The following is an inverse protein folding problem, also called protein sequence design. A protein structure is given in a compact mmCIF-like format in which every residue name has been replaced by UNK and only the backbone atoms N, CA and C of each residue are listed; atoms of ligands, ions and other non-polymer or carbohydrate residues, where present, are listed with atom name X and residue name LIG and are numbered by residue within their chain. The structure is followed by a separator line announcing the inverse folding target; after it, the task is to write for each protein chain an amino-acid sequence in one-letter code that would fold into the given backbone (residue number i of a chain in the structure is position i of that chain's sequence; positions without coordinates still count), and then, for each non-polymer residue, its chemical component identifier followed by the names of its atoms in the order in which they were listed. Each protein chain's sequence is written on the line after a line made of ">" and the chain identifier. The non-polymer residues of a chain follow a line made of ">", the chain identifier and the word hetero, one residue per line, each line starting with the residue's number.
data_IF_424550732751
#
_entry.id   IF_424550732751
#
_cell.length_a   1.000
_cell.length_b   1.000
_cell.length_c   1.000
_cell.angle_alpha   90.00
_cell.angle_beta   90.00
_cell.angle_gamma   90.00
#
_symmetry.space_group_name_H-M   'P 1'
#
loop_
_entity.id
_entity.type
_entity.pdbx_description
1 polymer ?
#
# COMPACT_ATOMS: atom_id res chain seq x y z
N UNK A 1 -3.69 6.09 -10.88
CA UNK A 1 -2.62 6.12 -10.78
C UNK A 1 -1.72 4.73 -9.88
N UNK A 2 -0.54 5.19 -9.93
CA UNK A 2 -0.16 3.63 -9.83
C UNK A 2 -0.08 2.45 -8.26
N UNK A 3 -0.25 1.88 -8.31
CA UNK A 3 0.09 0.98 -7.16
C UNK A 3 1.06 -0.27 -6.94
N UNK A 4 1.75 -0.34 -5.79
CA UNK A 4 3.01 -1.31 -5.46
C UNK A 4 2.76 -1.75 -4.44
N UNK A 5 3.08 -3.30 -4.60
CA UNK A 5 3.34 -3.57 -2.86
C UNK A 5 2.28 -3.64 -1.97
N UNK A 6 1.17 -3.74 -2.90
CA UNK A 6 -0.42 -3.36 -2.34
C UNK A 6 -1.17 -4.66 -3.08
N UNK A 7 -1.93 -5.75 -2.60
CA UNK A 7 -2.93 -6.61 -3.48
C UNK A 7 -3.97 -6.26 -4.02
N UNK A 8 -4.72 -6.63 -5.24
CA UNK A 8 -6.05 -5.94 -5.51
C UNK A 8 -7.04 -6.33 -4.18
N UNK A 9 -6.89 -7.29 -3.56
CA UNK A 9 -7.97 -8.09 -2.85
C UNK A 9 -7.69 -6.96 -1.67
N UNK A 10 -6.78 -6.22 -0.98
CA UNK A 10 -6.38 -5.76 0.44
C UNK A 10 -6.82 -4.55 -0.10
N UNK A 11 -6.77 -3.83 -1.79
CA UNK A 11 -7.35 -2.01 -2.50
C UNK A 11 -9.05 -2.68 -2.24
N UNK A 12 -9.50 -3.63 -2.68
CA UNK A 12 -11.03 -3.66 -2.14
C UNK A 12 -11.73 -4.06 -1.04
N UNK A 13 -10.83 -4.58 -0.07
CA UNK A 13 -11.34 -4.42 1.54
C UNK A 13 -10.75 -2.65 1.74
N UNK A 14 -10.61 -1.87 1.17
CA UNK A 14 -9.86 -0.33 1.95
C UNK A 14 -11.51 0.74 1.01
N UNK A 15 -11.61 -0.09 0.74
CA UNK A 15 -12.73 0.61 -0.31
C UNK A 15 -14.33 -0.06 0.19
N UNK A 16 -14.42 -1.06 0.89
CA UNK A 16 -15.09 -1.72 1.51
C UNK A 16 -15.39 -1.02 2.78
N UNK A 17 -14.19 -0.76 3.66
CA UNK A 17 -14.03 0.13 4.35
C UNK A 17 -14.35 1.73 4.79
N UNK A 18 -14.07 2.30 3.70
CA UNK A 18 -14.52 3.17 3.12
C UNK A 18 -16.41 4.06 2.65
N UNK A 19 -16.90 2.19 2.47
CA UNK A 19 -17.99 2.64 2.16
C UNK A 19 -18.27 3.24 0.69
N UNK A 20 -17.64 2.87 -0.16
CA UNK A 20 -17.37 3.62 -1.69
C UNK A 20 -18.17 3.63 -2.35
N UNK A 21 -18.76 4.09 -3.61
CA UNK A 21 -19.71 4.15 -4.39
C UNK A 21 -18.90 4.20 -5.68
N UNK A 22 -19.19 3.26 -6.37
CA UNK A 22 -18.31 3.71 -7.98
C UNK A 22 -18.13 2.79 -8.72
N UNK A 23 -17.06 2.97 -9.77
CA UNK A 23 -16.19 2.07 -10.29
C UNK A 23 -14.73 2.34 -9.94
N UNK A 24 -13.93 0.97 -9.52
CA UNK A 24 -12.32 0.92 -9.31
C UNK A 24 -11.96 0.44 -10.78
N UNK A 25 -11.10 0.73 -11.24
CA UNK A 25 -11.04 0.27 -12.94
C UNK A 25 -9.23 0.26 -12.40
N UNK A 26 -8.88 -1.52 -12.81
CA UNK A 26 -7.19 -1.67 -12.27
C UNK A 26 -7.06 -1.66 -13.89
N UNK A 27 -5.70 -1.55 -14.48
CA UNK A 27 -5.18 -2.32 -15.57
C UNK A 27 -3.88 -3.22 -14.47
N UNK A 28 -3.81 -4.10 -15.47
CA UNK A 28 -2.92 -5.23 -14.55
C UNK A 28 -2.13 -5.68 -15.66
N UNK A 29 -0.92 -6.01 -15.28
CA UNK A 29 0.15 -6.64 -15.98
C UNK A 29 0.36 -5.70 -17.43
N UNK A 30 1.25 -6.30 -18.37
CA UNK A 30 1.53 -5.95 -19.56
C UNK A 30 0.50 -5.42 -20.50
N UNK A 31 -0.86 -6.19 -20.54
CA UNK A 31 -1.49 -6.24 -21.80
C UNK A 31 -2.53 -5.29 -22.08
N UNK A 32 -2.53 -4.22 -21.13
CA UNK A 32 -3.21 -2.90 -21.43
C UNK A 32 -5.31 -3.74 -21.08
N UNK A 33 -4.67 -4.64 -20.06
CA UNK A 33 -6.39 -5.56 -20.04
C UNK A 33 -7.09 -4.88 -18.83
N UNK A 34 -8.62 -3.93 -18.51
CA UNK A 34 -8.36 -3.19 -17.73
C UNK A 34 -9.83 -4.38 -16.35
N UNK A 35 -9.70 -4.64 -15.38
CA UNK A 35 -10.34 -5.04 -14.91
C UNK A 35 -11.34 -3.93 -14.27
N UNK A 36 -12.56 -4.08 -14.10
CA UNK A 36 -13.66 -3.08 -13.63
C UNK A 36 -14.25 -4.11 -12.52
N UNK A 37 -14.40 -3.27 -11.17
CA UNK A 37 -14.70 -3.54 -10.15
C UNK A 37 -15.50 -2.63 -9.63
N UNK A 38 -17.78 -2.96 -10.05
CA UNK A 38 -18.61 -1.99 -9.19
C UNK A 38 -18.57 -1.75 -7.69
N UNK A 39 -19.02 -1.11 -7.18
CA UNK A 39 -18.99 -1.07 -5.46
C UNK A 39 -19.98 0.29 -5.22
N UNK A 40 -21.30 -0.06 -4.57
CA UNK A 40 -22.53 0.13 -3.59
C UNK A 40 -22.25 0.23 -2.49
N UNK A 41 -21.79 1.98 -1.88
CA UNK A 41 -21.62 1.84 0.04
C UNK A 41 -20.61 0.58 0.89
N UNK A 42 -19.98 0.21 -0.58
CA UNK A 42 -19.00 -0.58 0.28
C UNK A 42 -19.56 -2.01 -0.13
N UNK A 43 -20.37 -2.26 -1.10
CA UNK A 43 -20.45 -3.73 -1.55
C UNK A 43 -20.04 -3.59 -2.48
N UNK A 44 -19.74 -4.83 -2.85
CA UNK A 44 -19.15 -5.37 -4.13
C UNK A 44 -20.47 -6.20 -5.39
N UNK A 45 -20.56 -5.24 -6.63
CA UNK A 45 -21.77 -5.70 -6.95
C UNK A 45 -21.44 -6.31 -8.30
N UNK A 46 -20.21 -6.22 -9.14
CA UNK A 46 -19.66 -6.73 -9.94
C UNK A 46 -18.25 -6.69 -10.34
N UNK A 47 -18.01 -7.78 -10.82
CA UNK A 47 -16.08 -7.89 -11.21
C UNK A 47 -15.99 -8.24 -12.49
N UNK A 48 -15.46 -7.89 -13.42
CA UNK A 48 -15.36 -8.11 -14.66
C UNK A 48 -13.75 -8.24 -15.29
N UNK A 49 -13.34 -8.95 -16.05
CA UNK A 49 -11.98 -8.95 -16.76
C UNK A 49 -11.96 -9.66 -17.42
N UNK A 50 -11.40 -9.03 -18.50
CA UNK A 50 -11.77 -9.61 -19.71
C UNK A 50 -12.77 -10.25 -20.66
N UNK A 51 -13.04 -11.99 -20.33
CA UNK A 51 -14.03 -12.13 -20.64
C UNK A 51 -14.68 -13.53 -19.39
N UNK A 52 -14.04 -13.03 -18.39
CA UNK A 52 -14.66 -13.49 -17.17
C UNK A 52 -15.34 -12.36 -16.61
N UNK A 53 -16.02 -13.03 -15.19
CA UNK A 53 -17.13 -12.45 -14.52
C UNK A 53 -16.68 -13.08 -13.19
N UNK A 54 -16.72 -12.13 -12.00
CA UNK A 54 -17.41 -12.10 -10.89
C UNK A 54 -16.15 -13.44 -9.59
N UNK A 55 -16.61 -14.28 -9.73
CA UNK A 55 -15.59 -15.26 -9.28
C UNK A 55 -14.24 -15.39 -9.69
N UNK A 56 -14.44 -15.99 -11.23
CA UNK A 56 -13.53 -16.08 -12.41
C UNK A 56 -12.55 -14.62 -12.68
N UNK A 57 -13.16 -13.87 -12.68
CA UNK A 57 -12.76 -12.50 -12.93
C UNK A 57 -11.66 -12.13 -11.50
N UNK A 58 -12.47 -12.37 -10.35
CA UNK A 58 -11.65 -12.00 -8.94
C UNK A 58 -10.40 -12.73 -8.92
N UNK A 59 -10.61 -13.82 -9.23
CA UNK A 59 -9.80 -15.12 -8.47
C UNK A 59 -8.35 -14.70 -10.17
N UNK A 60 -8.51 -14.45 -10.95
CA UNK A 60 -7.51 -13.74 -11.68
C UNK A 60 -6.94 -12.68 -11.29
N UNK A 61 -7.32 -11.10 -10.88
CA UNK A 61 -6.86 -10.45 -10.41
C UNK A 61 -6.46 -10.15 -8.88
N UNK A 62 -7.41 -11.05 -8.42
CA UNK A 62 -6.89 -10.51 -6.20
C UNK A 62 -5.98 -10.58 -6.20
N UNK A 63 -4.64 -11.57 -6.50
CA UNK A 63 -3.51 -11.34 -6.10
C UNK A 63 -2.42 -10.91 -6.77
N UNK A 64 -2.92 -9.40 -7.26
CA UNK A 64 -1.74 -8.82 -8.12
C UNK A 64 -1.77 -7.52 -7.48
N UNK A 65 -0.05 -7.50 -7.42
CA UNK A 65 0.30 -6.47 -6.56
C UNK A 65 1.05 -5.22 -7.14
N UNK A 66 1.04 -4.76 -8.53
CA UNK A 66 1.14 -4.11 -8.90
C UNK A 66 0.35 -3.54 -10.02
N UNK A 67 0.84 -2.20 -10.40
CA UNK A 67 -1.17 -1.92 -11.55
C UNK A 67 -1.15 -0.48 -11.24
N UNK A 68 -1.81 -0.30 -12.41
CA UNK A 68 -2.47 1.65 -12.09
C UNK A 68 -4.18 0.81 -11.49
N UNK A 69 -4.98 2.41 -10.94
CA UNK A 69 -5.94 2.39 -10.35
C UNK A 69 -6.63 3.59 -10.41
N UNK A 70 -7.70 3.60 -11.12
CA UNK A 70 -8.66 4.47 -11.43
C UNK A 70 -10.19 4.50 -10.51
N UNK A 71 -10.36 5.58 -9.99
CA UNK A 71 -11.61 5.49 -9.00
C UNK A 71 -12.51 6.33 -9.58
N UNK A 72 -13.51 6.23 -10.13
CA UNK A 72 -14.92 6.74 -10.46
C UNK A 72 -15.87 6.60 -9.72
N UNK A 73 -16.60 7.97 -9.46
CA UNK A 73 -17.83 7.98 -8.27
C UNK A 73 -18.71 8.19 -8.81
N UNK A 74 -19.50 7.14 -8.84
CA UNK A 74 -20.90 7.17 -9.68
C UNK A 74 -21.78 6.38 -8.76
N UNK A 75 -22.91 6.91 -9.51
CA UNK A 75 -24.09 5.99 -8.77
C UNK A 75 -24.24 4.57 -9.45
N UNK A 76 -24.31 3.47 -8.68
CA UNK A 76 -24.47 1.92 -9.21
C UNK A 76 -25.99 1.50 -8.80
N UNK A 77 -26.66 0.51 -9.72
CA UNK A 77 -27.75 0.03 -9.78
C UNK A 77 -27.78 -1.05 -8.30
N UNK A 78 -28.64 -1.14 -7.50
CA UNK A 78 -29.19 -2.13 -6.86
C UNK A 78 -29.18 -3.51 -6.69
N UNK A 79 -27.59 -4.07 -7.14
CA UNK A 79 -27.60 -5.55 -7.52
C UNK A 79 -26.42 -5.94 -6.86
N UNK A 80 -26.37 -5.71 -5.46
CA UNK A 80 -25.58 -6.93 -4.66
C UNK A 80 -24.91 -7.63 -4.58
N UNK A 81 -23.76 -8.38 -4.85
CA UNK A 81 -23.37 -9.60 -5.53
C UNK A 81 -23.53 -10.64 -3.82
N UNK A 82 -24.52 -11.16 -3.88
CA UNK A 82 -24.76 -11.70 -2.80
C UNK A 82 -23.91 -12.54 -1.93
N UNK A 83 -22.73 -13.15 -2.93
CA UNK A 83 -22.12 -14.03 -2.69
C UNK A 83 -20.80 -13.88 -2.34
N UNK A 84 -19.98 -12.40 -2.52
CA UNK A 84 -19.10 -11.87 -2.77
C UNK A 84 -18.07 -12.25 -1.77
N UNK A 85 -18.65 -12.35 -0.49
CA UNK A 85 -17.52 -13.09 0.63
C UNK A 85 -17.28 -14.37 0.88
N UNK A 86 -18.20 -15.60 0.64
CA UNK A 86 -18.16 -16.50 -0.16
C UNK A 86 -16.98 -16.68 -1.04
N UNK A 87 -17.19 -15.98 -2.35
CA UNK A 87 -15.84 -15.63 -2.86
C UNK A 87 -14.84 -15.76 -2.61
N UNK A 88 -14.60 -14.55 -2.06
CA UNK A 88 -13.24 -14.15 -1.02
C UNK A 88 -13.14 -15.11 -0.37
N UNK A 89 -13.48 -15.99 0.33
CA UNK A 89 -13.39 -16.78 1.61
C UNK A 89 -12.69 -18.61 0.85
N UNK A 90 -13.47 -18.79 -0.43
CA UNK A 90 -12.65 -19.41 -1.50
C UNK A 90 -11.59 -19.47 -1.92
N UNK A 91 -11.49 -18.10 -2.64
CA UNK A 91 -9.95 -17.54 -2.57
C UNK A 91 -8.74 -17.24 -2.06
N UNK A 92 -9.39 -17.63 -0.69
CA UNK A 92 -7.95 -17.65 0.06
C UNK A 92 -7.93 -19.05 0.56
N UNK A 93 -8.85 -19.79 0.77
CA UNK A 93 -8.91 -21.39 0.51
C UNK A 93 -7.79 -21.64 -0.14
N UNK A 94 -7.72 -21.47 -1.57
CA UNK A 94 -7.41 -22.35 -2.60
C UNK A 94 -5.52 -21.84 -3.18
N UNK A 95 -5.34 -20.68 -2.78
CA UNK A 95 -4.00 -19.60 -3.83
C UNK A 95 -3.60 -18.84 -2.88
N UNK A 96 -3.73 -18.87 -1.47
CA UNK A 96 -3.37 -17.77 -1.06
C UNK A 96 -1.86 -17.87 -1.23
N UNK A 97 -1.02 -16.57 -1.55
CA UNK A 97 0.23 -16.45 -1.73
C UNK A 97 1.00 -16.66 -0.18
N UNK A 98 2.72 -17.40 -0.58
CA UNK A 98 3.61 -16.86 0.28
C UNK A 98 3.55 -15.44 0.36
N UNK A 99 3.90 -14.71 1.19
CA UNK A 99 3.71 -13.35 1.03
C UNK A 99 5.28 -13.23 1.26
N UNK A 100 6.06 -14.08 2.10
CA UNK A 100 7.64 -13.53 1.92
C UNK A 100 8.06 -13.68 0.79
N UNK A 101 7.52 -14.71 -0.24
CA UNK A 101 8.37 -14.70 -1.52
C UNK A 101 8.09 -13.52 -2.76
N UNK A 102 6.23 -13.35 -2.22
CA UNK A 102 5.57 -12.69 -3.71
C UNK A 102 5.82 -11.07 -3.26
N UNK A 103 5.62 -10.74 -1.68
CA UNK A 103 5.43 -9.44 -1.93
C UNK A 103 6.26 -8.92 -0.57
N UNK A 104 7.59 -8.93 -0.53
CA UNK A 104 8.37 -9.22 0.62
C UNK A 104 8.15 -7.41 1.74
N UNK A 105 7.97 -6.46 0.74
CA UNK A 105 7.60 -4.54 1.41
C UNK A 105 6.93 -4.80 2.04
N UNK A 106 5.72 -6.13 2.18
CA UNK A 106 4.59 -6.17 3.20
C UNK A 106 5.05 -6.18 4.75
N UNK A 107 5.84 -6.67 5.04
CA UNK A 107 6.55 -7.25 6.20
C UNK A 107 6.37 -5.93 6.74
N UNK A 108 6.95 -4.55 6.17
CA UNK A 108 7.16 -3.36 6.45
C UNK A 108 5.65 -2.57 7.13
N UNK A 109 4.33 -3.04 6.92
CA UNK A 109 3.30 -2.63 6.88
C UNK A 109 2.74 -2.47 8.44
N UNK A 110 2.00 -1.10 8.60
CA UNK A 110 1.14 -1.19 9.81
C UNK A 110 -0.04 -1.65 9.72
N UNK A 111 -0.62 -2.38 10.37
CA UNK A 111 -2.05 -2.57 10.12
C UNK A 111 -2.94 -2.07 11.72
N UNK A 112 -4.24 -1.56 11.37
CA UNK A 112 -4.95 -0.71 12.04
C UNK A 112 -6.24 -1.78 11.78
N UNK A 113 -7.20 -1.54 13.07
CA UNK A 113 -8.48 -1.84 12.98
C UNK A 113 -9.71 -0.83 12.19
N UNK A 114 -10.28 -1.56 11.37
CA UNK A 114 -11.37 -0.81 11.49
C UNK A 114 -12.50 -1.27 12.08
N UNK A 115 -13.56 -0.36 12.34
CA UNK A 115 -14.98 -0.38 12.81
C UNK A 115 -16.08 -1.15 12.12
N UNK A 116 -15.43 -2.27 11.49
CA UNK A 116 -16.64 -3.30 10.80
C UNK A 116 -16.78 -4.18 11.21
N UNK A 117 -17.86 -4.62 11.76
CA UNK A 117 -18.42 -6.30 11.96
C UNK A 117 -17.61 -7.83 11.17
N UNK A 118 -17.41 -8.23 12.07
CA UNK A 118 -16.66 -9.89 11.36
C UNK A 118 -18.27 -10.66 10.75
N UNK A 119 -17.93 -11.23 9.59
CA UNK A 119 -19.27 -12.56 8.94
C UNK A 119 -19.19 -13.69 9.81
N UNK A 120 -20.21 -14.26 9.79
CA UNK A 120 -20.59 -15.08 10.22
C UNK A 120 -19.91 -16.61 9.61
N UNK A 121 -19.78 -17.70 9.96
CA UNK A 121 -19.52 -19.26 9.60
C UNK A 121 -18.50 -19.56 8.81
N UNK A 122 -16.90 -18.88 9.18
CA UNK A 122 -16.23 -19.62 8.12
C UNK A 122 -14.89 -20.07 9.39
N UNK A 123 -13.95 -20.56 8.75
CA UNK A 123 -12.47 -21.30 9.93
C UNK A 123 -11.55 -20.12 9.77
N UNK A 124 -12.19 -19.52 8.69
CA UNK A 124 -10.60 -17.99 8.70
C UNK A 124 -11.68 -17.04 9.62
N UNK A 125 -12.82 -16.69 9.89
CA UNK A 125 -13.22 -16.05 10.98
C UNK A 125 -12.65 -16.55 12.41
N UNK A 126 -12.24 -17.50 12.69
CA UNK A 126 -12.17 -18.01 14.09
C UNK A 126 -10.55 -17.36 14.08
N UNK A 127 -9.39 -17.70 13.26
CA UNK A 127 -7.95 -17.08 12.71
C UNK A 127 -8.07 -15.87 12.79
N UNK A 128 -9.04 -15.32 12.23
CA UNK A 128 -9.14 -13.80 12.38
C UNK A 128 -9.84 -12.94 13.04
N UNK A 129 -10.57 -13.39 13.91
CA UNK A 129 -11.06 -13.03 15.44
C UNK A 129 -9.69 -12.99 16.25
N UNK A 130 -8.58 -14.32 16.12
CA UNK A 130 -7.92 -14.61 17.39
C UNK A 130 -6.81 -12.91 16.58
N UNK A 131 -6.32 -13.01 15.53
CA UNK A 131 -5.54 -11.41 15.05
C UNK A 131 -6.45 -10.42 15.57
N UNK A 132 -7.58 -10.29 15.11
CA UNK A 132 -8.00 -9.10 15.45
C UNK A 132 -8.05 -8.77 16.75
N UNK A 133 -8.22 -9.80 17.67
CA UNK A 133 -7.92 -9.65 18.98
C UNK A 133 -6.38 -8.52 19.17
N UNK A 134 -5.30 -9.04 18.65
CA UNK A 134 -3.94 -8.75 19.14
C UNK A 134 -3.55 -7.46 18.29
N UNK A 135 -4.14 -7.42 17.16
CA UNK A 135 -3.70 -6.10 16.56
C UNK A 135 -4.29 -4.94 17.18
N UNK A 136 -3.49 -3.72 17.94
CA UNK A 136 -3.58 -2.96 18.59
C UNK A 136 -4.32 -1.81 17.58
N UNK A 137 -4.07 -0.59 18.11
CA UNK A 137 -4.33 0.76 17.61
C UNK A 137 -3.44 1.56 16.06
N UNK A 138 -3.03 -0.01 16.03
CA UNK A 138 -1.72 0.55 14.69
C UNK A 138 -0.31 -0.36 15.33
N UNK A 139 -0.11 -1.60 14.47
CA UNK A 139 1.02 -2.67 15.20
C UNK A 139 1.70 -3.03 13.59
N UNK A 140 3.06 -3.33 13.72
CA UNK A 140 3.60 -3.53 12.55
C UNK A 140 3.41 -4.79 12.38
N UNK A 141 2.82 -5.37 10.76
CA UNK A 141 2.82 -6.41 10.81
C UNK A 141 3.40 -7.97 11.31
N UNK A 142 4.47 -7.48 11.05
CA UNK A 142 5.78 -8.38 11.75
C UNK A 142 5.82 -8.70 13.22
N UNK A 143 4.94 -7.82 14.13
CA UNK A 143 5.30 -7.61 15.26
C UNK A 143 3.78 -8.21 16.07
N UNK A 144 3.04 -8.98 14.84
CA UNK A 144 1.40 -9.04 15.67
C UNK A 144 1.44 -10.11 15.67
N UNK A 145 1.14 -10.94 17.31
CA UNK A 145 1.61 -12.00 17.93
C UNK A 145 0.53 -13.26 17.35
N UNK A 146 1.13 -13.96 16.81
CA UNK A 146 0.05 -14.94 16.13
C UNK A 146 -0.67 -16.05 17.25
N UNK A 147 -0.06 -15.75 18.35
CA UNK A 147 -1.29 -16.37 19.42
C UNK A 147 -1.01 -17.56 19.61
N UNK A 148 -1.93 -18.76 19.61
CA UNK A 148 -1.77 -19.96 19.23
C UNK A 148 -2.28 -20.46 17.85
N UNK A 149 -2.18 -18.96 17.11
CA UNK A 149 -2.16 -19.83 15.54
C UNK A 149 -0.95 -20.63 14.96
N UNK A 150 -1.23 -21.16 13.92
CA UNK A 150 0.00 -21.86 12.96
C UNK A 150 0.44 -20.49 11.95
N UNK A 151 1.14 -20.68 10.96
CA UNK A 151 1.44 -19.75 10.26
C UNK A 151 0.52 -19.33 8.90
N UNK A 152 -0.33 -20.68 9.11
CA UNK A 152 -1.23 -20.81 7.76
C UNK A 152 -2.18 -20.09 8.25
N UNK A 153 -2.79 -20.55 9.54
CA UNK A 153 -3.63 -19.90 10.20
C UNK A 153 -3.43 -18.33 10.16
N UNK A 154 -2.19 -17.83 10.72
CA UNK A 154 -1.87 -16.18 10.82
C UNK A 154 -1.90 -15.69 9.29
N UNK A 155 -2.00 -16.19 8.18
CA UNK A 155 -1.93 -15.74 7.01
C UNK A 155 -3.31 -15.88 6.81
N UNK A 156 -4.06 -16.82 6.50
CA UNK A 156 -5.63 -17.10 6.36
C UNK A 156 -6.59 -15.98 6.95
N UNK A 157 -5.97 -15.78 8.15
CA UNK A 157 -6.58 -15.31 9.01
C UNK A 157 -6.67 -13.22 8.67
N UNK A 158 -5.45 -13.07 8.40
CA UNK A 158 -5.11 -11.65 7.74
C UNK A 158 -5.15 -11.39 6.28
N UNK A 159 -5.87 -12.28 5.52
CA UNK A 159 -6.03 -12.13 4.41
C UNK A 159 -7.77 -12.00 4.65
N UNK A 160 -7.96 -12.46 5.54
CA UNK A 160 -9.82 -12.48 5.76
C UNK A 160 -9.80 -11.23 5.80
N UNK A 161 -8.92 -10.91 7.12
CA UNK A 161 -9.51 -9.23 7.76
C UNK A 161 -9.41 -8.30 6.52
N UNK A 162 -8.05 -8.21 5.84
CA UNK A 162 -7.90 -7.48 4.60
C UNK A 162 -9.14 -7.20 3.97
N UNK A 163 -9.03 -8.48 3.50
CA UNK A 163 -10.17 -8.75 1.85
C UNK A 163 -11.48 -8.13 2.45
N UNK A 164 -11.78 -8.20 3.62
CA UNK A 164 -13.19 -7.39 4.43
C UNK A 164 -13.45 -6.35 5.12
N UNK A 165 -12.27 -5.34 4.97
CA UNK A 165 -11.85 -4.32 5.38
C UNK A 165 -12.06 -3.94 6.81
N UNK A 166 -12.03 -5.49 7.40
CA UNK A 166 -12.00 -5.46 8.98
C UNK A 166 -10.46 -4.89 9.50
N UNK A 167 -9.66 -4.88 8.67
CA UNK A 167 -8.39 -3.85 8.75
C UNK A 167 -7.67 -3.08 7.91
N UNK A 168 -7.25 -2.02 8.05
CA UNK A 168 -6.03 -1.57 7.07
C UNK A 168 -4.62 -1.55 7.42
N UNK A 169 -4.61 -1.84 5.94
CA UNK A 169 -2.76 -1.62 5.58
C UNK A 169 -2.44 -0.81 5.46
N UNK A 170 -1.34 0.06 6.14
CA UNK A 170 -0.47 0.91 5.87
C UNK A 170 0.86 1.11 5.66
N UNK A 171 1.79 2.05 5.25
CA UNK A 171 3.01 1.98 5.20
C UNK A 171 3.32 3.21 5.72
N UNK A 172 2.44 4.36 6.10
CA UNK A 172 2.43 5.43 6.58
C UNK A 172 3.46 5.79 7.83
N UNK A 173 3.04 4.81 8.84
CA UNK A 173 3.65 4.72 9.95
C UNK A 173 5.33 4.16 10.27
N UNK A 174 5.40 3.35 9.16
CA UNK A 174 7.10 2.49 8.93
C UNK A 174 7.42 3.48 7.78
N UNK A 175 7.43 2.60 6.35
CA UNK A 175 8.04 3.48 5.06
C UNK A 175 8.11 5.12 5.08
N UNK A 176 7.11 5.46 5.51
CA UNK A 176 6.42 7.08 5.68
C UNK A 176 7.83 8.06 6.13
N UNK A 177 7.53 7.12 7.55
CA UNK A 177 8.61 7.88 8.39
C UNK A 177 10.00 8.00 8.13
N UNK A 178 10.46 6.55 7.72
CA UNK A 178 11.27 6.24 7.24
C UNK A 178 12.15 7.45 6.04
N UNK A 179 11.10 7.46 5.23
CA UNK A 179 11.48 8.29 4.00
C UNK A 179 11.58 10.11 4.64
N UNK A 180 10.65 9.94 5.48
CA UNK A 180 10.83 11.61 6.20
C UNK A 180 11.96 11.62 6.64
N UNK A 181 12.44 10.90 7.58
CA UNK A 181 13.81 10.56 8.44
C UNK A 181 15.28 10.82 7.38
N UNK A 182 14.91 10.43 6.12
CA UNK A 182 15.91 10.28 5.13
C UNK A 182 16.35 11.85 4.23
N UNK A 183 14.77 12.31 4.13
CA UNK A 183 14.67 13.49 3.73
C UNK A 183 15.48 14.91 4.76
N UNK A 184 14.90 14.55 6.19
CA UNK A 184 15.51 15.66 6.79
C UNK A 184 17.14 15.31 6.97
N UNK A 185 17.58 14.26 7.48
CA UNK A 185 19.18 13.82 7.09
C UNK A 185 19.73 14.72 6.52
N UNK A 186 18.78 14.13 4.90
CA UNK A 186 19.46 14.86 3.70
C UNK A 186 19.56 16.37 3.59
N UNK A 187 18.72 17.21 3.91
CA UNK A 187 18.50 18.65 4.23
C UNK A 187 19.51 19.21 5.04
N UNK A 188 19.81 18.65 5.97
CA UNK A 188 20.91 18.62 7.15
C UNK A 188 22.25 18.56 6.93
N UNK A 189 22.61 17.36 5.71
CA UNK A 189 23.72 17.35 5.46
C UNK A 189 24.25 18.33 4.47
N UNK A 190 23.20 18.53 3.46
CA UNK A 190 22.87 19.63 2.33
C UNK A 190 23.54 21.19 2.95
N UNK A 191 22.76 21.28 4.01
CA UNK A 191 22.55 22.67 4.75
C UNK A 191 24.18 22.91 5.46
N UNK A 192 24.80 21.56 5.81
CA UNK A 192 26.36 21.93 6.45
C UNK A 192 27.31 21.66 4.74
N UNK A 193 27.08 20.89 4.47
CA UNK A 193 28.25 21.08 3.26
C UNK A 193 28.13 21.87 1.82
N UNK A 194 26.49 22.28 1.05
CA UNK A 194 26.49 22.95 0.21
C UNK A 194 26.08 24.01 0.48
N UNK A 195 25.64 24.30 2.25
CA UNK A 195 25.12 25.81 2.37
C UNK A 195 23.37 25.58 2.35
N UNK A 196 22.75 26.98 3.51
CA UNK A 196 21.56 26.66 3.74
C UNK A 196 20.42 26.70 2.31
N UNK A 197 20.98 28.14 1.39
CA UNK A 197 20.32 28.53 0.02
C UNK A 197 20.17 27.50 -0.36
N UNK A 198 21.26 26.74 -1.06
CA UNK A 198 20.79 25.47 -1.71
C UNK A 198 19.83 24.60 -0.81
N UNK A 199 20.05 24.04 0.40
CA UNK A 199 19.06 22.99 1.01
C UNK A 199 17.45 23.75 0.84
N UNK A 200 17.24 25.19 0.90
CA UNK A 200 15.71 25.36 0.91
C UNK A 200 15.29 25.42 -0.54
N UNK A 201 16.53 25.77 -1.82
CA UNK A 201 16.32 25.37 -3.05
C UNK A 201 15.86 23.99 -3.67
N UNK A 202 16.82 22.75 -2.88
CA UNK A 202 16.35 21.79 -3.04
C UNK A 202 15.49 21.43 -2.39
N UNK A 203 14.39 21.41 -1.20
CA UNK A 203 13.57 21.19 -0.51
C UNK A 203 12.36 21.69 -1.41
N UNK A 204 12.12 23.18 -1.45
CA UNK A 204 11.38 23.70 -2.68
C UNK A 204 11.15 22.88 -3.94
N UNK A 205 12.11 22.81 -4.62
CA UNK A 205 12.16 21.92 -5.91
C UNK A 205 11.84 20.67 -5.84
N UNK A 206 12.28 19.68 -5.19
CA UNK A 206 11.72 18.28 -4.50
C UNK A 206 10.17 18.47 -4.53
N UNK A 207 9.33 19.20 -3.81
CA UNK A 207 8.04 19.37 -3.23
C UNK A 207 7.73 19.80 -4.60
N UNK A 208 7.88 20.54 -5.32
CA UNK A 208 7.37 21.24 -6.76
C UNK A 208 7.14 19.92 -7.98
N UNK A 209 7.93 19.23 -8.11
CA UNK A 209 8.36 17.71 -8.46
C UNK A 209 7.22 16.62 -8.24
N UNK A 210 7.16 16.45 -7.05
CA UNK A 210 6.39 15.85 -6.54
C UNK A 210 5.13 16.26 -6.65
N UNK A 211 4.45 16.97 -6.04
CA UNK A 211 3.21 17.56 -6.93
C UNK A 211 2.83 17.37 -8.15
N UNK A 212 3.69 17.81 -9.23
CA UNK A 212 3.67 17.65 -10.20
C UNK A 212 3.45 15.87 -11.02
N UNK A 213 4.04 15.24 -10.43
CA UNK A 213 3.82 13.40 -10.57
C UNK A 213 2.51 13.30 -9.85
N UNK A 214 2.15 13.88 -8.71
CA UNK A 214 1.05 13.21 -8.05
C UNK A 214 0.02 14.36 -7.04
N UNK A 215 -0.92 15.42 -7.84
CA UNK A 215 -1.45 16.84 -7.63
C UNK A 215 -2.05 16.56 -6.00
N UNK A 216 -2.28 15.22 -6.28
CA UNK A 216 -3.35 15.15 -4.75
C UNK A 216 -2.28 15.20 -3.44
N UNK A 217 -0.81 15.01 -3.62
CA UNK A 217 -0.26 14.85 -2.11
C UNK A 217 -0.02 15.97 -1.64
N UNK A 218 -0.92 16.75 -0.98
CA UNK A 218 0.16 17.97 0.11
C UNK A 218 1.23 17.48 0.77
N UNK A 219 2.04 18.08 1.14
CA UNK A 219 2.75 18.20 1.68
C UNK A 219 2.39 18.12 3.29
N UNK A 220 2.86 16.66 3.82
CA UNK A 220 2.38 16.95 5.69
C UNK A 220 0.80 16.17 5.85
N UNK A 221 0.45 15.88 4.74
CA UNK A 221 -0.32 14.64 4.17
C UNK A 221 -0.41 13.45 4.13
N UNK A 222 -0.68 12.24 4.61
CA UNK A 222 -0.39 11.00 4.86
C UNK A 222 -0.60 10.18 2.97
N UNK A 223 -0.06 9.81 2.03
CA UNK A 223 -0.71 9.08 0.83
C UNK A 223 -1.57 8.28 1.65
N UNK A 224 -2.90 7.53 -0.21
CA UNK A 224 -3.94 7.08 0.27
C UNK A 224 -3.73 5.61 0.55
N UNK A 225 -3.69 4.48 1.11
CA UNK A 225 -3.32 3.40 1.64
C UNK A 225 -3.19 2.35 0.38
N UNK A 226 -4.73 2.78 -0.73
CA UNK A 226 -4.85 2.25 -1.61
C UNK A 226 -3.63 1.97 -2.69
N UNK A 227 -3.00 2.84 -2.54
CA UNK A 227 -1.20 3.34 -3.51
C UNK A 227 -0.01 2.32 -2.97
N UNK A 228 -0.59 1.28 -1.49
CA UNK A 228 0.79 0.67 -1.40
C UNK A 228 2.19 1.70 -1.05
N UNK A 229 3.33 1.07 -1.55
CA UNK A 229 4.32 1.87 -1.57
C UNK A 229 4.67 2.64 -2.99
N UNK A 230 3.88 2.63 -3.69
CA UNK A 230 4.32 3.45 -4.61
C UNK A 230 4.09 4.66 -4.10
N UNK A 231 3.56 6.13 -3.69
CA UNK A 231 3.92 7.42 -3.08
C UNK A 231 5.40 7.21 -2.58
N UNK A 232 5.88 6.21 -1.74
CA UNK A 232 7.48 6.80 -1.16
C UNK A 232 8.33 6.28 -2.07
N UNK A 233 8.01 5.25 -3.40
CA UNK A 233 9.17 4.99 -4.25
C UNK A 233 9.02 6.53 -5.46
N UNK A 234 8.00 6.97 -5.44
CA UNK A 234 7.87 8.34 -5.71
C UNK A 234 8.54 9.16 -5.18
N UNK A 235 8.76 9.31 -4.43
CA UNK A 235 9.20 10.31 -3.45
C UNK A 235 10.90 9.94 -3.53
N UNK A 236 11.22 8.80 -2.97
CA UNK A 236 12.71 8.19 -2.67
C UNK A 236 13.32 8.68 -4.56
N UNK A 237 12.56 8.72 -6.06
CA UNK A 237 12.89 9.09 -6.53
C UNK A 237 13.12 10.45 -7.08
N UNK A 238 12.03 11.29 -6.70
CA UNK A 238 12.53 12.79 -6.96
C UNK A 238 13.51 13.09 -5.68
N UNK A 239 13.61 12.44 -5.00
CA UNK A 239 15.03 12.90 -3.84
C UNK A 239 16.38 12.75 -4.54
N UNK A 240 16.30 11.47 -5.60
CA UNK A 240 17.82 11.44 -6.17
C UNK A 240 17.53 12.62 -7.41
N UNK A 241 16.28 12.79 -8.04
CA UNK A 241 16.57 13.63 -9.49
C UNK A 241 16.89 14.62 -8.79
N UNK A 242 16.09 15.66 -7.81
CA UNK A 242 15.87 16.95 -7.72
C UNK A 242 17.65 17.24 -7.00
N UNK A 243 18.27 16.33 -5.92
CA UNK A 243 19.76 16.38 -6.16
C UNK A 243 20.33 16.55 -6.90
N UNK A 244 20.75 15.60 -7.97
CA UNK A 244 21.28 15.62 -9.18
C UNK A 244 21.18 17.27 -9.61
N UNK A 245 20.40 17.61 -9.84
CA UNK A 245 20.03 19.32 -9.71
C UNK A 245 21.01 20.41 -9.22
N UNK A 246 21.37 20.05 -7.84
CA UNK A 246 21.84 20.93 -7.31
C UNK A 246 23.23 20.78 -7.05
N UNK A 247 23.84 21.57 -6.69
CA UNK A 247 25.55 21.63 -6.56
C UNK A 247 26.37 20.58 -7.60
N UNK A 248 27.37 19.88 -7.03
CA UNK A 248 28.56 19.54 -7.87
C UNK A 248 28.16 17.74 -7.49
N UNK A 249 28.56 16.64 -8.32
CA UNK A 249 28.26 15.90 -8.24
C UNK A 249 29.38 14.80 -7.19
N UNK A 250 29.69 15.47 -6.74
CA UNK A 250 30.97 14.88 -5.60
C UNK A 250 30.44 15.33 -4.22
N UNK A 251 29.34 16.22 -4.22
CA UNK A 251 28.95 17.08 -2.82
C UNK A 251 27.29 16.28 -2.50
N UNK A 252 26.69 15.97 -3.93
CA UNK A 252 25.51 15.32 -4.07
C UNK A 252 25.70 13.79 -2.92
N UNK A 253 26.94 13.38 -3.55
CA UNK A 253 27.24 11.73 -3.68
C UNK A 253 26.95 11.75 -2.05
N UNK A 254 28.15 12.85 -1.58
CA UNK A 254 28.63 13.04 -0.15
C UNK A 254 27.20 12.69 1.06
N UNK A 255 26.93 14.17 0.57
CA UNK A 255 25.36 14.07 1.36
C UNK A 255 24.61 13.03 1.37
N UNK A 256 24.35 12.08 0.46
CA UNK A 256 23.47 10.85 0.80
C UNK A 256 23.94 10.22 1.07
N UNK A 257 25.19 9.74 0.66
CA UNK A 257 26.00 8.61 1.86
C UNK A 257 26.06 8.75 3.06
N UNK A 258 26.12 10.35 3.09
CA UNK A 258 25.85 10.75 4.97
C UNK A 258 24.76 10.86 5.05
N UNK A 259 23.44 11.06 4.65
CA UNK A 259 22.24 10.67 5.02
C UNK A 259 22.01 9.52 5.38
N UNK A 260 22.42 8.40 4.27
CA UNK A 260 22.04 6.80 4.52
C UNK A 260 22.96 6.61 5.78
N UNK A 261 24.09 6.79 6.13
CA UNK A 261 24.66 6.25 7.36
C UNK A 261 24.49 6.85 8.47
N UNK A 262 23.45 7.84 8.89
CA UNK A 262 22.98 8.41 10.02
C UNK A 262 21.70 7.19 10.58
N UNK A 263 21.59 6.26 9.20
CA UNK A 263 20.23 5.50 9.25
C UNK A 263 20.72 4.07 10.10
N UNK A 264 19.81 3.38 10.84
CA UNK A 264 19.96 1.88 10.89
C UNK A 264 20.52 1.00 9.79
N UNK A 265 21.11 0.53 9.99
CA UNK A 265 21.71 -0.49 8.55
C UNK A 265 19.99 -1.11 7.82
N UNK A 266 19.08 -1.90 8.80
CA UNK A 266 17.71 -2.19 8.63
C UNK A 266 17.05 -0.89 7.50
N UNK A 267 16.95 -0.06 8.03
CA UNK A 267 16.16 0.91 7.40
C UNK A 267 16.63 1.53 6.46
N UNK A 268 18.01 1.62 6.22
CA UNK A 268 18.77 2.18 5.26
C UNK A 268 18.59 1.35 4.08
N UNK A 269 18.45 -0.37 4.18
CA UNK A 269 18.18 -0.89 3.18
C UNK A 269 16.71 -1.06 2.98
N UNK A 270 15.92 -0.53 3.10
CA UNK A 270 14.59 -0.50 2.86
C UNK A 270 14.30 1.07 1.81
N UNK A 271 15.31 2.04 2.28
CA UNK A 271 15.26 3.06 1.49
C UNK A 271 15.76 2.87 0.31
N UNK A 272 17.05 2.25 0.23
CA UNK A 272 17.73 1.95 -0.77
C UNK A 272 17.30 0.74 -2.23
N UNK A 273 15.74 -0.07 -1.28
CA UNK A 273 15.12 -1.10 -1.87
C UNK A 273 14.14 -0.05 -2.67
N UNK A 274 13.61 1.18 -2.27
CA UNK A 274 12.38 1.95 -2.85
C UNK A 274 13.37 2.94 -4.07
N UNK A 275 14.78 2.42 -4.09
CA UNK A 275 15.54 3.25 -5.12
C UNK A 275 15.82 2.42 -6.40
N UNK A 276 15.93 1.12 -6.13
CA UNK A 276 16.05 -0.10 -7.17
C UNK A 276 14.55 -0.23 -7.85
#
# INVERSE_FOLDING_TARGET
>A
MQFQDIFVVQILGLLIARKFSGIASFVIGKNDNMAGIWFKQGMVVNVHYVDYTDAQALDAIAWEKAGELELKSQNVADNSLENYSRMVEELVNEISPAIIDTCPMLMNACVTRVQLKPLKNSPFRMAALTLLTQISSGSRLTDIPAGNLSKDEFWNGFWYLTSHGLVVISYVESIGVLMQQFEVNLTDKMTKLMGSHIAKAYTKKLWQNIHRQWPDWEKGSDPDPIYGTYPYRLWAQMVQDTLKQVGTPALQTRCFDSALSIMPPQDAKIIHNLLT
#
